data_IF_901624149052
#
_entry.id   IF_901624149052
#
_cell.length_a   1.000
_cell.length_b   1.000
_cell.length_c   1.000
_cell.angle_alpha   90.00
_cell.angle_beta   90.00
_cell.angle_gamma   90.00
#
_symmetry.space_group_name_H-M   'P 1'
#
loop_
_entity.id
_entity.type
_entity.pdbx_description
1 polymer ?
#
# COMPACT_ATOMS: atom_id res chain seq x y z
N UNK A 1 -21.40 45.19 -40.36
CA UNK A 1 -20.50 44.37 -39.50
C UNK A 1 -21.05 43.50 -38.91
N UNK A 2 -21.26 42.05 -38.77
CA UNK A 2 -21.56 40.81 -37.63
C UNK A 2 -20.30 40.05 -37.83
N UNK A 3 -19.41 40.30 -36.42
CA UNK A 3 -18.13 39.00 -36.16
C UNK A 3 -19.00 38.35 -35.66
N UNK A 4 -18.91 37.22 -35.77
CA UNK A 4 -19.56 35.68 -35.58
C UNK A 4 -18.56 35.36 -34.35
N UNK A 5 -18.45 35.10 -33.48
CA UNK A 5 -17.27 35.17 -32.58
C UNK A 5 -17.33 33.28 -32.35
N UNK A 6 -16.59 32.33 -33.03
CA UNK A 6 -16.16 30.92 -32.75
C UNK A 6 -15.56 30.86 -31.66
N UNK A 7 -16.07 30.41 -30.37
CA UNK A 7 -16.07 29.98 -28.99
C UNK A 7 -15.39 28.69 -29.12
N UNK A 8 -14.30 28.30 -29.32
CA UNK A 8 -13.19 27.33 -29.29
C UNK A 8 -13.21 26.15 -28.25
N UNK A 9 -14.26 25.95 -27.87
CA UNK A 9 -14.54 25.14 -26.21
C UNK A 9 -13.12 23.64 -26.65
N UNK A 10 -11.96 24.13 -26.28
CA UNK A 10 -11.09 23.12 -25.93
C UNK A 10 -11.12 22.22 -24.96
N UNK A 11 -11.74 21.26 -25.17
CA UNK A 11 -12.08 20.37 -23.67
C UNK A 11 -10.71 19.58 -23.54
N UNK A 12 -10.13 20.24 -22.01
CA UNK A 12 -8.84 19.77 -21.95
C UNK A 12 -9.50 18.72 -21.53
N UNK A 13 -8.94 17.48 -21.78
CA UNK A 13 -9.06 15.49 -21.02
C UNK A 13 -8.30 15.86 -19.73
N UNK A 14 -8.92 16.19 -19.02
CA UNK A 14 -8.33 16.49 -17.36
C UNK A 14 -8.47 14.78 -16.85
N UNK A 15 -7.29 13.97 -17.05
CA UNK A 15 -7.03 12.73 -16.65
C UNK A 15 -7.24 12.64 -15.29
N UNK A 16 -8.87 12.47 -14.76
CA UNK A 16 -9.20 11.93 -13.72
C UNK A 16 -8.25 10.90 -13.52
N UNK A 17 -7.14 10.44 -12.70
CA UNK A 17 -6.44 9.48 -12.31
C UNK A 17 -7.60 8.76 -11.11
N UNK A 18 -7.76 7.90 -12.12
CA UNK A 18 -8.87 6.61 -11.90
C UNK A 18 -8.56 6.14 -10.40
N UNK A 19 -9.12 7.02 -9.15
CA UNK A 19 -8.58 6.40 -7.72
C UNK A 19 -8.65 4.36 -7.33
N UNK A 20 -7.44 3.91 -7.43
CA UNK A 20 -7.86 2.47 -7.56
C UNK A 20 -8.40 2.32 -6.17
N UNK A 21 -9.68 1.85 -6.37
CA UNK A 21 -10.10 0.86 -5.15
C UNK A 21 -9.97 -0.42 -4.88
N UNK A 22 -8.77 -0.95 -4.15
CA UNK A 22 -8.99 -2.17 -3.69
C UNK A 22 -9.44 -2.44 -2.77
N UNK A 23 -10.18 -4.01 -3.12
CA UNK A 23 -11.04 -4.27 -2.42
C UNK A 23 -11.01 -6.12 -2.33
N UNK A 24 -12.05 -6.65 -0.84
CA UNK A 24 -11.76 -8.07 -1.15
C UNK A 24 -10.10 -8.46 -0.88
N UNK A 25 -9.65 -9.47 -1.66
CA UNK A 25 -8.36 -9.95 -1.49
C UNK A 25 -6.59 -9.42 -1.13
N UNK A 26 -7.42 -8.52 -2.83
CA UNK A 26 -6.35 -7.06 -2.47
C UNK A 26 -6.20 -6.04 -1.29
N UNK A 27 -7.15 -6.01 -0.77
CA UNK A 27 -7.62 -4.88 0.04
C UNK A 27 -6.67 -6.00 1.31
N UNK A 28 -6.96 -7.16 1.52
CA UNK A 28 -6.23 -7.68 2.68
C UNK A 28 -4.74 -8.41 2.35
N UNK A 29 -4.67 -8.14 1.03
CA UNK A 29 -3.15 -8.69 0.70
C UNK A 29 -2.15 -6.62 1.18
N UNK A 30 -2.95 -5.91 0.81
CA UNK A 30 -2.46 -4.31 1.30
C UNK A 30 -2.11 -4.67 2.69
N UNK A 31 -3.21 -4.99 3.30
CA UNK A 31 -3.26 -4.98 5.05
C UNK A 31 -1.72 -5.69 5.72
N UNK A 32 -1.49 -6.80 4.91
CA UNK A 32 -0.85 -8.11 5.56
C UNK A 32 0.67 -7.35 5.14
N UNK A 33 0.89 -6.40 3.64
CA UNK A 33 2.11 -5.99 3.76
C UNK A 33 2.26 -4.69 4.11
N UNK A 34 0.95 -4.22 4.69
CA UNK A 34 1.52 -2.89 5.93
C UNK A 34 1.70 -3.07 6.95
N UNK A 35 1.45 -4.44 7.57
CA UNK A 35 1.71 -4.96 8.94
C UNK A 35 3.22 -5.57 9.09
N UNK A 36 3.65 -5.75 7.93
CA UNK A 36 4.90 -6.64 7.70
C UNK A 36 6.04 -5.25 7.97
N UNK A 37 5.84 -4.16 6.59
CA UNK A 37 6.81 -3.51 6.87
C UNK A 37 6.67 -2.33 7.76
N UNK A 38 5.71 -1.61 8.58
CA UNK A 38 5.82 -0.95 9.55
C UNK A 38 5.69 -1.49 10.57
N UNK A 39 5.49 -2.51 10.68
CA UNK A 39 6.01 -3.38 12.73
C UNK A 39 7.44 -3.28 12.37
N UNK A 40 7.99 -4.24 11.07
CA UNK A 40 9.66 -4.20 11.26
C UNK A 40 10.05 -2.72 11.39
N UNK A 41 10.28 -1.84 10.73
CA UNK A 41 10.66 -0.69 10.88
C UNK A 41 10.06 0.27 12.63
N UNK A 42 9.19 -0.21 13.07
CA UNK A 42 9.03 0.44 14.31
C UNK A 42 9.70 -0.48 15.05
N UNK A 43 9.81 -1.60 15.10
CA UNK A 43 10.65 -2.43 16.20
C UNK A 43 12.20 -2.31 15.72
N UNK A 44 12.90 -1.74 14.42
CA UNK A 44 14.26 -1.41 14.42
C UNK A 44 14.18 -0.09 14.50
N UNK A 45 13.62 0.99 14.62
CA UNK A 45 13.36 2.01 15.55
C UNK A 45 13.47 1.94 17.01
N UNK A 46 13.34 1.05 17.51
CA UNK A 46 13.37 0.76 18.88
C UNK A 46 14.57 -0.07 19.28
N UNK A 47 15.58 -0.66 18.61
CA UNK A 47 16.57 -0.95 18.35
C UNK A 47 16.39 -2.50 19.13
N UNK A 48 14.84 -3.09 18.64
CA UNK A 48 14.71 -4.59 19.31
C UNK A 48 14.99 -5.70 17.62
N UNK A 49 14.78 -5.24 16.59
CA UNK A 49 15.56 -6.00 15.55
C UNK A 49 16.56 -5.21 15.06
N UNK A 50 17.27 -6.40 14.16
CA UNK A 50 18.62 -5.69 13.12
C UNK A 50 17.97 -4.69 11.75
N UNK A 51 19.01 -4.31 11.36
CA UNK A 51 18.59 -3.46 10.10
C UNK A 51 18.20 -4.62 9.01
N UNK A 52 18.92 -6.39 9.09
CA UNK A 52 18.75 -7.34 8.20
C UNK A 52 17.11 -7.59 8.40
N UNK A 53 16.88 -8.02 9.54
CA UNK A 53 15.36 -8.21 9.70
C UNK A 53 14.67 -7.47 9.48
N UNK A 54 14.73 -6.05 8.82
CA UNK A 54 14.01 -5.01 8.61
C UNK A 54 13.89 -5.24 7.31
N UNK A 55 15.51 -5.29 6.35
CA UNK A 55 15.24 -5.44 5.14
C UNK A 55 14.42 -6.96 4.46
N UNK A 56 14.80 -8.33 5.62
CA UNK A 56 13.88 -9.32 5.43
C UNK A 56 12.38 -8.87 5.60
N UNK A 57 12.00 -7.99 6.23
CA UNK A 57 10.52 -7.72 6.68
C UNK A 57 9.64 -7.32 5.08
N UNK A 58 10.97 -5.84 4.81
CA UNK A 58 10.14 -5.05 4.11
C UNK A 58 10.38 -6.34 2.19
N UNK A 59 11.31 -6.90 2.31
CA UNK A 59 11.48 -8.07 1.33
C UNK A 59 10.10 -8.76 1.14
N UNK A 60 9.17 -9.17 2.25
CA UNK A 60 7.85 -9.76 2.23
C UNK A 60 7.16 -8.93 2.01
N UNK A 61 7.35 -7.95 2.53
CA UNK A 61 5.80 -6.48 2.48
C UNK A 61 5.85 -6.65 0.98
N UNK A 62 6.94 -6.21 -0.03
CA UNK A 62 7.32 -5.89 -1.43
C UNK A 62 6.92 -6.84 -2.28
N UNK A 63 6.91 -8.18 -1.84
CA UNK A 63 6.57 -9.69 -2.79
C UNK A 63 5.16 -9.62 -2.58
N UNK A 64 4.19 -9.47 -1.09
CA UNK A 64 3.12 -9.35 -1.02
C UNK A 64 2.45 -8.36 -1.80
N UNK A 65 3.45 -7.03 -2.14
CA UNK A 65 2.47 -5.93 -3.15
C UNK A 65 2.47 -6.64 -4.73
N UNK A 66 3.98 -7.03 -5.08
CA UNK A 66 4.11 -7.71 -6.71
C UNK A 66 3.37 -8.90 -7.12
N UNK A 67 2.94 -9.47 -6.13
CA UNK A 67 2.07 -10.48 -6.05
C UNK A 67 0.80 -10.57 -6.14
N UNK A 68 0.11 -9.89 -5.20
CA UNK A 68 -1.62 -10.01 -4.75
C UNK A 68 -2.32 -8.68 -4.82
N UNK A 69 -1.09 -7.29 -5.16
CA UNK A 69 -2.14 -6.09 -5.40
C UNK A 69 -1.53 -5.85 -7.07
N UNK A 70 -3.15 -5.45 -7.86
CA UNK A 70 -2.53 -5.08 -8.61
C UNK A 70 -2.34 -3.30 -8.93
N UNK A 71 -2.13 -2.98 -10.14
CA UNK A 71 -1.64 -1.47 -10.34
C UNK A 71 0.07 -1.45 -10.15
N UNK A 72 0.54 -0.53 -10.34
CA UNK A 72 1.83 0.11 -11.01
C UNK A 72 2.50 0.32 -9.60
N UNK A 73 3.67 0.05 -9.45
CA UNK A 73 4.55 -0.19 -8.19
C UNK A 73 4.17 1.25 -7.52
N UNK A 74 4.08 2.73 -7.58
CA UNK A 74 3.35 4.01 -7.36
C UNK A 74 1.93 3.83 -7.24
N UNK A 75 0.73 3.06 -7.59
CA UNK A 75 -0.53 3.09 -7.35
C UNK A 75 -0.54 1.83 -5.78
N UNK A 76 0.52 1.02 -5.91
CA UNK A 76 0.44 -0.27 -4.72
C UNK A 76 0.84 0.69 -3.49
N UNK A 77 1.97 1.22 -3.23
CA UNK A 77 2.66 2.39 -2.47
C UNK A 77 1.99 3.31 -1.93
N UNK A 78 1.08 3.54 -2.58
CA UNK A 78 0.02 4.87 -2.49
C UNK A 78 -0.94 4.08 -1.43
N UNK A 79 -1.70 3.27 -2.36
CA UNK A 79 -2.41 1.80 -1.66
C UNK A 79 -1.87 1.74 0.05
N UNK A 80 -0.59 1.16 0.16
CA UNK A 80 0.09 0.94 1.38
C UNK A 80 -0.32 2.00 2.41
N UNK A 81 -0.01 2.99 1.62
CA UNK A 81 -0.21 4.19 2.58
C UNK A 81 -1.32 4.68 3.16
N UNK A 82 -2.15 4.34 2.76
CA UNK A 82 -3.70 4.90 2.81
C UNK A 82 -3.76 3.62 3.86
N UNK A 83 -3.43 2.68 3.96
CA UNK A 83 -3.21 1.32 4.84
C UNK A 83 -3.53 2.37 6.03
N UNK A 84 -1.92 2.61 6.10
CA UNK A 84 -1.41 3.64 7.40
C UNK A 84 -2.08 4.51 7.98
N UNK A 85 -2.78 5.54 7.23
CA UNK A 85 -3.30 6.44 7.79
C UNK A 85 -4.36 6.25 8.54
N UNK A 86 -4.75 5.33 8.34
CA UNK A 86 -6.18 4.50 9.22
C UNK A 86 -5.49 3.82 11.03
N UNK A 87 -4.43 3.46 11.08
CA UNK A 87 -4.15 2.60 12.22
C UNK A 87 -3.41 3.62 12.50
N UNK A 88 -3.21 3.82 14.18
CA UNK A 88 -1.80 3.93 14.89
C UNK A 88 -0.95 2.82 15.46
N UNK A 89 0.22 3.34 16.21
CA UNK A 89 1.35 2.18 15.98
C UNK A 89 1.06 1.28 17.34
N UNK A 90 0.32 1.05 18.05
CA UNK A 90 -0.23 0.15 19.29
C UNK A 90 -0.85 -1.09 18.20
N UNK A 91 -1.76 -0.70 17.95
CA UNK A 91 -2.58 -1.29 16.47
C UNK A 91 -2.09 -2.13 16.17
N UNK A 92 -0.72 -1.44 15.37
CA UNK A 92 -0.12 -2.25 14.18
C UNK A 92 0.96 -3.58 15.36
N UNK A 93 0.91 -2.97 16.75
CA UNK A 93 1.89 -4.32 16.78
C UNK A 93 1.12 -5.13 17.70
N UNK A 94 -0.16 -5.05 17.76
CA UNK A 94 -1.23 -6.38 17.95
C UNK A 94 -1.67 -7.03 17.19
N UNK A 95 -1.51 -5.93 15.96
CA UNK A 95 -2.43 -6.89 14.46
C UNK A 95 -0.91 -7.64 14.20
N UNK A 96 0.30 -7.57 14.21
CA UNK A 96 1.39 -8.55 13.72
C UNK A 96 1.39 -9.30 14.37
N UNK A 97 0.99 -9.02 15.84
CA UNK A 97 1.39 -10.86 16.91
C UNK A 97 0.00 -11.16 16.73
N UNK A 98 -1.26 -11.06 15.99
CA UNK A 98 -2.18 -11.85 16.19
C UNK A 98 -2.59 -12.46 14.50
N UNK A 99 -1.73 -11.76 13.18
CA UNK A 99 -2.30 -11.70 12.38
C UNK A 99 -0.60 -12.19 11.30
N UNK A 100 0.61 -11.98 12.23
CA UNK A 100 1.92 -12.20 10.53
C UNK A 100 1.67 -13.41 10.31
N UNK A 101 1.62 -14.62 11.11
CA UNK A 101 0.98 -16.07 10.94
C UNK A 101 -0.04 -16.40 9.46
N UNK A 102 -1.10 -15.46 9.66
CA UNK A 102 -2.55 -15.94 9.43
C UNK A 102 -1.96 -14.68 7.35
N UNK A 103 -0.98 -14.03 7.75
CA UNK A 103 -0.63 -13.78 6.53
C UNK A 103 -0.35 -13.78 5.31
N UNK A 104 1.38 -14.94 6.46
CA UNK A 104 1.97 -15.58 5.48
C UNK A 104 1.16 -16.85 4.97
N UNK A 105 0.21 -17.13 5.57
CA UNK A 105 -0.87 -18.49 4.96
C UNK A 105 -1.53 -17.63 3.86
N UNK A 106 -2.38 -16.84 3.91
CA UNK A 106 -2.94 -16.41 3.17
C UNK A 106 -2.09 -15.33 1.67
N UNK A 107 -1.23 -15.05 2.01
CA UNK A 107 -0.27 -14.24 0.92
C UNK A 107 1.29 -15.50 0.85
N UNK A 108 1.48 -16.51 0.34
CA UNK A 108 2.67 -17.14 0.34
C UNK A 108 3.83 -16.22 -0.31
N UNK A 109 5.16 -15.86 0.09
CA UNK A 109 5.75 -15.41 -0.76
C UNK A 109 7.31 -15.84 -0.92
N UNK A 110 7.37 -17.21 -0.75
CA UNK A 110 8.54 -18.38 -1.42
C UNK A 110 8.58 -18.57 -2.61
#
# INVERSE_FOLDING_TARGET
>A
MGLLALALWVALPGGVAAQQVYSGREAQALKCAWIFSKTASMLENADLISIEDLETSLMVSARILQLYVSGDDRTKLAGLRVVGTRRNAIETLAEFRGQSMACLRMFPVE
#
